data_IF_401618401778
#
_entry.id   IF_401618401778
#
_cell.length_a   1.000
_cell.length_b   1.000
_cell.length_c   1.000
_cell.angle_alpha   90.00
_cell.angle_beta   90.00
_cell.angle_gamma   90.00
#
_symmetry.space_group_name_H-M   'P 1'
#
loop_
_entity.id
_entity.type
_entity.pdbx_description
1 polymer ?
#
# COMPACT_ATOMS: atom_id res chain seq x y z
N UNK A 1 19.58 -2.35 25.33
CA UNK A 1 18.35 -2.48 24.32
C UNK A 1 17.01 -1.45 25.15
N UNK A 2 16.28 -1.43 24.54
CA UNK A 2 14.94 -0.96 25.22
C UNK A 2 13.48 -1.21 24.72
N UNK A 3 12.62 -1.28 25.19
CA UNK A 3 11.42 -1.72 24.66
C UNK A 3 10.25 -0.92 25.46
N UNK A 4 8.95 -0.82 24.90
CA UNK A 4 8.31 0.09 25.79
C UNK A 4 7.51 -0.93 27.08
N UNK A 5 7.69 -2.15 26.97
CA UNK A 5 7.18 -3.20 28.06
C UNK A 5 7.97 -4.62 28.18
N UNK A 6 8.16 -4.56 29.58
CA UNK A 6 9.15 -5.60 30.13
C UNK A 6 8.95 -7.13 29.50
N UNK A 7 8.05 -7.54 29.35
CA UNK A 7 7.48 -8.85 28.57
C UNK A 7 8.32 -8.67 26.92
N UNK A 8 8.38 -7.52 25.88
CA UNK A 8 9.02 -7.11 24.73
C UNK A 8 10.21 -7.22 25.03
N UNK A 9 11.16 -6.80 26.41
CA UNK A 9 12.54 -6.47 26.44
C UNK A 9 12.53 -7.76 26.16
N UNK A 10 12.55 -8.95 27.41
CA UNK A 10 12.87 -9.97 27.62
C UNK A 10 12.94 -10.65 25.74
N UNK A 11 11.65 -10.49 24.98
CA UNK A 11 11.65 -11.30 23.90
C UNK A 11 12.79 -10.83 22.34
N UNK A 12 13.07 -9.59 22.75
CA UNK A 12 14.18 -8.46 22.52
C UNK A 12 14.93 -8.77 22.27
N UNK A 13 15.82 -9.37 23.81
CA UNK A 13 17.03 -9.67 24.10
C UNK A 13 17.66 -11.18 24.11
N UNK A 14 16.60 -12.23 23.88
CA UNK A 14 16.61 -13.35 23.43
C UNK A 14 16.92 -13.11 22.12
N UNK A 15 16.19 -12.77 21.06
CA UNK A 15 16.26 -12.67 19.45
C UNK A 15 17.59 -12.32 19.23
N UNK A 16 17.68 -11.39 19.58
CA UNK A 16 19.35 -10.28 20.03
C UNK A 16 20.57 -11.25 20.31
N UNK A 17 20.24 -12.06 21.19
CA UNK A 17 21.46 -12.90 21.49
C UNK A 17 21.29 -14.36 20.62
N UNK A 18 20.19 -14.75 19.99
CA UNK A 18 20.44 -15.97 19.18
C UNK A 18 21.12 -15.84 17.40
N UNK A 19 21.35 -16.77 17.52
CA UNK A 19 22.70 -16.52 16.31
C UNK A 19 21.28 -16.44 14.96
N UNK A 20 22.09 -15.78 13.98
CA UNK A 20 21.86 -15.49 12.39
C UNK A 20 21.11 -16.45 12.02
N UNK A 21 19.81 -16.81 11.50
CA UNK A 21 19.32 -17.82 10.77
C UNK A 21 19.56 -17.67 9.23
N UNK A 22 20.17 -18.94 9.06
CA UNK A 22 20.72 -19.17 7.40
C UNK A 22 19.02 -19.20 6.63
N UNK A 23 19.59 -18.76 5.47
CA UNK A 23 18.65 -18.73 4.17
C UNK A 23 18.20 -20.10 3.82
N UNK A 24 17.13 -20.61 4.14
CA UNK A 24 17.19 -22.27 4.11
C UNK A 24 15.31 -22.18 3.06
N UNK A 25 15.69 -23.85 2.24
CA UNK A 25 14.57 -23.90 1.37
C UNK A 25 13.65 -24.05 2.24
N UNK A 26 12.22 -23.77 1.23
CA UNK A 26 12.31 -23.65 0.60
C UNK A 26 12.62 -22.36 -0.48
N UNK A 27 13.06 -22.11 -1.73
CA UNK A 27 13.15 -20.78 -2.37
C UNK A 27 12.06 -20.92 -3.01
N UNK A 28 11.85 -19.29 -3.10
CA UNK A 28 10.92 -18.94 -3.93
C UNK A 28 11.13 -18.51 -5.47
N UNK A 29 10.32 -18.91 -6.48
CA UNK A 29 10.20 -18.74 -7.66
C UNK A 29 9.39 -18.01 -8.64
N UNK A 30 9.40 -17.38 -9.51
CA UNK A 30 8.63 -16.61 -10.17
C UNK A 30 8.35 -17.22 -11.95
N UNK A 31 6.73 -16.90 -12.07
CA UNK A 31 7.06 -17.52 -13.50
C UNK A 31 7.98 -16.30 -14.55
N UNK A 32 7.96 -17.12 -15.68
CA UNK A 32 8.90 -16.27 -16.79
C UNK A 32 7.22 -16.15 -18.08
N UNK A 33 8.01 -15.18 -18.85
CA UNK A 33 7.31 -14.99 -20.10
C UNK A 33 7.28 -16.31 -20.86
N UNK A 34 8.34 -17.43 -21.07
CA UNK A 34 7.74 -18.61 -21.89
C UNK A 34 6.62 -19.80 -20.96
N UNK A 35 7.18 -19.79 -20.20
CA UNK A 35 6.19 -20.63 -19.45
C UNK A 35 4.63 -20.05 -19.51
N UNK A 36 4.93 -18.56 -19.05
CA UNK A 36 3.47 -18.02 -19.12
C UNK A 36 2.73 -17.76 -20.39
N UNK A 37 3.53 -18.18 -21.64
CA UNK A 37 2.85 -18.66 -22.75
C UNK A 37 2.29 -19.33 -23.15
N UNK A 38 3.15 -21.12 -22.51
CA UNK A 38 2.90 -22.50 -22.65
C UNK A 38 1.56 -22.41 -21.76
N UNK A 39 1.42 -22.12 -20.61
CA UNK A 39 0.38 -22.55 -19.54
C UNK A 39 -0.71 -21.34 -20.04
N UNK A 40 -0.87 -20.24 -20.83
CA UNK A 40 -1.70 -19.67 -21.50
C UNK A 40 -2.25 -20.89 -22.46
N UNK A 41 -1.51 -20.96 -23.24
CA UNK A 41 -1.70 -22.62 -24.49
C UNK A 41 -2.36 -23.06 -24.18
N UNK A 42 -2.15 -23.68 -22.69
CA UNK A 42 -2.42 -25.62 -22.42
C UNK A 42 -4.17 -25.13 -21.88
N UNK A 43 -4.23 -24.01 -21.06
CA UNK A 43 -4.88 -23.60 -20.13
C UNK A 43 -6.30 -22.83 -21.23
N UNK A 44 -6.09 -22.73 -22.55
CA UNK A 44 -6.61 -22.33 -23.34
C UNK A 44 -7.19 -20.39 -23.24
N UNK A 45 -6.74 -19.98 -22.53
CA UNK A 45 -6.98 -18.65 -21.90
C UNK A 45 -5.89 -17.22 -21.93
N UNK A 46 -6.47 -16.11 -22.51
CA UNK A 46 -6.06 -14.89 -22.75
C UNK A 46 -5.84 -13.94 -21.45
N UNK A 47 -6.74 -14.83 -20.12
CA UNK A 47 -6.63 -13.84 -18.91
C UNK A 47 -4.97 -14.32 -18.31
N UNK A 48 -4.75 -13.06 -17.84
CA UNK A 48 -3.55 -13.20 -17.22
C UNK A 48 -3.75 -13.82 -15.58
N UNK A 49 -4.31 -13.18 -14.78
CA UNK A 49 -4.87 -13.37 -13.93
C UNK A 49 -5.28 -15.13 -13.75
N UNK A 50 -6.01 -15.55 -14.41
CA UNK A 50 -5.93 -17.09 -14.57
C UNK A 50 -4.94 -17.64 -15.24
N UNK A 51 -4.47 -17.42 -15.63
CA UNK A 51 -2.80 -18.22 -15.66
C UNK A 51 -1.54 -18.07 -14.48
N UNK A 52 -1.72 -16.76 -13.73
CA UNK A 52 -1.29 -16.34 -12.76
C UNK A 52 -1.59 -17.62 -11.45
N UNK A 53 -2.76 -17.64 -11.36
CA UNK A 53 -3.56 -18.14 -10.00
C UNK A 53 -3.11 -19.43 -10.24
N UNK A 54 -3.23 -20.54 -11.55
CA UNK A 54 -3.30 -21.62 -12.03
C UNK A 54 -1.14 -22.10 -11.53
N UNK A 55 -0.75 -21.07 -11.81
CA UNK A 55 0.32 -21.12 -11.60
C UNK A 55 0.96 -21.27 -10.03
N UNK A 56 0.46 -20.27 -9.17
CA UNK A 56 0.78 -20.13 -7.90
C UNK A 56 0.01 -20.97 -7.21
N UNK A 57 -0.76 -22.25 -7.63
CA UNK A 57 -1.89 -22.97 -6.91
C UNK A 57 -1.39 -24.68 -7.39
N UNK A 58 -1.19 -24.39 -8.84
CA UNK A 58 -0.92 -26.00 -9.02
C UNK A 58 0.57 -25.72 -9.38
N UNK A 59 1.29 -25.23 -9.54
CA UNK A 59 2.94 -25.46 -9.83
C UNK A 59 3.59 -26.01 -8.97
N UNK A 60 4.17 -27.93 -9.45
CA UNK A 60 4.90 -28.21 -8.17
C UNK A 60 6.23 -28.45 -8.90
N UNK A 61 7.46 -27.67 -8.32
CA UNK A 61 8.77 -27.92 -8.89
C UNK A 61 9.44 -29.02 -8.27
N UNK A 62 10.45 -29.20 -9.03
CA UNK A 62 11.82 -30.11 -8.76
C UNK A 62 12.35 -29.60 -7.82
N UNK A 63 13.08 -30.07 -6.50
CA UNK A 63 13.84 -29.34 -5.44
C UNK A 63 12.94 -28.56 -4.64
N UNK A 64 14.14 -27.71 -4.16
CA UNK A 64 14.07 -27.00 -2.85
C UNK A 64 12.92 -25.70 -3.33
N UNK A 65 11.96 -25.66 -4.18
CA UNK A 65 11.64 -24.57 -4.50
C UNK A 65 9.93 -24.50 -4.63
N UNK A 66 9.28 -22.82 -4.26
CA UNK A 66 7.99 -22.81 -4.16
C UNK A 66 7.56 -21.58 -5.28
N UNK A 67 6.49 -21.90 -5.59
CA UNK A 67 5.87 -20.62 -5.98
C UNK A 67 6.03 -18.98 -5.25
N UNK A 68 6.41 -17.77 -5.74
CA UNK A 68 6.50 -16.97 -5.16
C UNK A 68 5.05 -16.58 -4.78
N UNK A 69 5.21 -15.57 -3.42
CA UNK A 69 4.00 -14.77 -3.11
C UNK A 69 3.68 -13.56 -4.65
N UNK A 70 2.56 -14.05 -5.33
CA UNK A 70 1.94 -13.06 -6.33
C UNK A 70 0.65 -12.41 -5.97
N UNK A 71 0.07 -12.17 -4.69
CA UNK A 71 -1.06 -11.35 -4.61
C UNK A 71 -1.29 -10.04 -5.29
N UNK A 72 -0.21 -9.31 -5.17
CA UNK A 72 -0.07 -7.65 -5.69
C UNK A 72 0.01 -8.25 -7.44
N UNK A 73 1.01 -8.98 -7.91
CA UNK A 73 0.82 -9.06 -9.64
C UNK A 73 -0.65 -9.88 -9.56
N UNK A 74 -1.48 -10.59 -8.81
CA UNK A 74 -2.72 -10.94 -9.11
C UNK A 74 -3.74 -9.86 -9.12
N UNK A 75 -3.49 -8.70 -8.49
CA UNK A 75 -4.28 -7.74 -8.27
C UNK A 75 -4.12 -6.59 -9.21
N UNK A 76 -3.05 -6.69 -9.96
CA UNK A 76 -2.66 -5.84 -10.62
C UNK A 76 -3.42 -6.52 -12.09
N UNK A 77 -2.79 -7.50 -12.08
CA UNK A 77 -3.21 -8.47 -13.61
C UNK A 77 -4.91 -8.37 -13.74
N UNK A 78 -5.66 -8.72 -13.10
CA UNK A 78 -7.39 -8.35 -12.67
C UNK A 78 -7.71 -7.04 -13.56
N UNK A 79 -7.00 -5.82 -13.55
CA UNK A 79 -7.11 -4.22 -13.87
C UNK A 79 -6.73 -4.32 -15.25
N UNK A 80 -5.59 -5.22 -15.71
CA UNK A 80 -5.02 -5.26 -16.87
C UNK A 80 -5.85 -6.28 -18.03
N UNK A 81 -6.32 -7.44 -16.86
CA UNK A 81 -7.10 -8.32 -17.69
C UNK A 81 -8.62 -7.81 -18.35
N UNK A 82 -9.02 -6.60 -17.48
CA UNK A 82 -10.38 -6.21 -17.66
C UNK A 82 -10.04 -4.64 -18.86
N UNK A 83 -8.78 -5.01 -19.96
CA UNK A 83 -8.87 -3.91 -20.74
C UNK A 83 -8.23 -4.79 -22.61
N UNK A 84 -8.81 -4.81 -23.20
CA UNK A 84 -8.83 -5.35 -24.60
C UNK A 84 -7.41 -4.67 -25.19
N UNK A 85 -7.10 -5.51 -25.73
CA UNK A 85 -6.00 -5.20 -26.93
C UNK A 85 -4.39 -4.67 -26.45
N UNK A 86 -4.31 -5.58 -25.40
CA UNK A 86 -2.85 -5.83 -25.01
C UNK A 86 -2.47 -7.27 -25.24
N UNK A 87 -1.05 -7.51 -25.25
CA UNK A 87 -1.10 -8.88 -25.17
C UNK A 87 -0.47 -9.56 -24.12
N UNK A 88 -0.25 -10.66 -24.08
CA UNK A 88 -0.34 -11.51 -22.81
C UNK A 88 1.07 -11.30 -22.88
N UNK A 89 2.12 -10.96 -22.85
CA UNK A 89 3.06 -10.89 -23.12
C UNK A 89 3.48 -8.98 -22.41
N UNK A 90 2.56 -7.68 -22.60
CA UNK A 90 2.52 -6.47 -22.50
C UNK A 90 1.36 -6.21 -20.97
N UNK A 91 0.55 -7.51 -20.82
CA UNK A 91 -0.32 -7.92 -19.74
C UNK A 91 1.06 -7.60 -18.89
N UNK A 92 1.64 -9.30 -19.00
CA UNK A 92 2.44 -9.49 -18.00
C UNK A 92 3.61 -8.35 -17.16
N UNK A 93 4.04 -7.78 -18.37
CA UNK A 93 5.00 -6.62 -17.82
C UNK A 93 3.88 -5.70 -17.17
N UNK A 94 3.06 -5.02 -17.45
CA UNK A 94 1.98 -4.27 -16.86
C UNK A 94 1.88 -4.82 -14.95
N UNK A 95 1.35 -5.83 -14.85
CA UNK A 95 1.11 -6.22 -13.88
C UNK A 95 2.04 -6.74 -12.84
N UNK A 96 3.55 -6.10 -13.27
CA UNK A 96 4.75 -6.47 -12.41
C UNK A 96 5.01 -5.08 -11.90
N UNK A 97 4.19 -4.14 -12.48
CA UNK A 97 4.54 -2.44 -11.99
C UNK A 97 3.68 -2.63 -10.59
N UNK A 98 4.76 -1.67 -10.18
CA UNK A 98 4.34 -1.48 -8.44
C UNK A 98 3.79 -0.54 -8.23
N UNK A 99 2.48 -1.15 -7.84
CA UNK A 99 1.24 -0.91 -7.74
C UNK A 99 0.52 -0.82 -6.36
N UNK A 100 -0.61 0.01 -6.07
CA UNK A 100 -1.47 -0.11 -4.74
C UNK A 100 -3.07 -0.11 -5.20
N UNK A 101 -3.47 -1.11 -5.11
CA UNK A 101 -5.46 -0.72 -5.67
C UNK A 101 -5.75 0.08 -4.21
N UNK A 102 -5.45 0.36 -3.01
CA UNK A 102 -5.87 1.21 -1.76
C UNK A 102 -6.03 2.60 -2.39
N UNK A 103 -5.31 3.08 -3.06
CA UNK A 103 -5.26 3.78 -3.41
C UNK A 103 -5.87 4.96 -4.72
N UNK A 104 -6.90 5.45 -4.92
CA UNK A 104 -7.75 5.59 -6.25
C UNK A 104 -6.99 6.70 -7.20
N UNK A 105 -6.30 7.60 -7.03
CA UNK A 105 -5.33 8.34 -7.70
C UNK A 105 -4.37 7.12 -8.32
N UNK A 106 -3.79 6.48 -7.78
CA UNK A 106 -2.70 5.80 -8.83
C UNK A 106 -3.46 4.40 -9.33
N UNK A 107 -4.90 3.96 -8.95
CA UNK A 107 -5.66 2.91 -9.77
C UNK A 107 -6.04 3.76 -10.98
N UNK A 108 -6.46 4.83 -11.11
CA UNK A 108 -7.01 5.76 -12.31
C UNK A 108 -6.06 6.34 -13.00
N UNK A 109 -4.24 6.33 -12.64
CA UNK A 109 -3.23 6.66 -13.40
C UNK A 109 -3.09 5.33 -14.33
N UNK A 110 -3.08 4.22 -13.58
CA UNK A 110 -2.68 2.88 -13.73
C UNK A 110 -3.51 3.01 -15.34
N UNK A 111 -4.89 3.22 -15.25
CA UNK A 111 -5.77 2.75 -15.65
C UNK A 111 -5.68 3.29 -17.13
N UNK A 112 -5.72 5.13 -17.01
CA UNK A 112 -4.98 5.89 -17.91
C UNK A 112 -3.96 5.83 -18.88
N UNK A 113 -2.06 4.83 -18.16
CA UNK A 113 -1.09 4.27 -18.52
C UNK A 113 -1.48 3.17 -19.50
N UNK A 114 -2.61 2.29 -19.07
CA UNK A 114 -2.68 1.14 -20.28
C UNK A 114 -3.31 1.69 -21.11
N UNK A 115 -3.98 2.39 -21.15
CA UNK A 115 -4.93 2.83 -22.07
C UNK A 115 -4.17 3.34 -23.15
N UNK A 116 -3.05 4.50 -22.67
CA UNK A 116 -1.91 4.73 -23.80
C UNK A 116 -1.21 3.80 -24.24
N UNK A 117 -0.41 3.09 -23.44
CA UNK A 117 -0.26 1.91 -24.12
C UNK A 117 -0.62 1.34 -25.37
N UNK A 118 -2.24 0.84 -24.82
CA UNK A 118 -2.90 0.04 -26.21
C UNK A 118 -3.23 1.19 -27.56
N UNK A 119 -2.97 2.04 -26.75
CA UNK A 119 -3.21 3.55 -28.37
C UNK A 119 -1.79 3.49 -28.63
N UNK A 120 -0.92 2.97 -28.44
CA UNK A 120 0.65 3.65 -28.49
C UNK A 120 0.99 5.10 -28.80
N UNK A 121 0.41 5.83 -27.85
CA UNK A 121 0.37 7.21 -28.03
C UNK A 121 1.22 7.26 -26.64
N UNK A 122 2.28 8.77 -26.53
CA UNK A 122 3.02 9.30 -25.65
C UNK A 122 2.17 9.64 -24.71
N UNK A 123 2.48 9.38 -23.23
CA UNK A 123 1.89 9.69 -22.08
C UNK A 123 2.96 10.77 -21.18
N UNK A 124 2.69 11.91 -21.22
CA UNK A 124 3.32 12.67 -20.50
C UNK A 124 2.72 12.90 -19.11
N UNK A 125 3.64 12.95 -18.08
CA UNK A 125 3.50 13.05 -16.80
C UNK A 125 2.62 14.07 -16.79
N UNK A 126 1.58 14.51 -15.69
CA UNK A 126 0.99 15.13 -14.93
C UNK A 126 0.42 14.73 -13.88
N UNK A 127 0.86 15.75 -12.48
CA UNK A 127 0.41 15.78 -11.56
C UNK A 127 -1.04 15.72 -11.36
N UNK A 128 -1.28 14.97 -10.10
CA UNK A 128 -2.59 15.02 -9.95
C UNK A 128 -2.99 15.71 -8.34
N UNK A 129 -2.49 16.02 -7.72
CA UNK A 129 -2.14 17.36 -7.02
C UNK A 129 -1.23 18.40 -7.16
N UNK A 130 -1.70 19.89 -6.95
CA UNK A 130 -0.70 20.68 -6.33
C UNK A 130 -0.31 20.94 -5.46
N UNK A 131 1.17 21.19 -4.67
CA UNK A 131 1.76 20.78 -3.57
C UNK A 131 1.34 21.99 -2.77
N UNK A 132 0.50 21.20 -1.67
CA UNK A 132 0.06 22.62 -1.20
C UNK A 132 1.36 22.99 -0.20
N UNK A 133 0.81 24.13 0.21
CA UNK A 133 2.18 25.30 1.02
C UNK A 133 2.61 24.35 2.43
N UNK A 134 1.65 23.56 3.04
CA UNK A 134 1.77 23.39 4.28
C UNK A 134 1.05 21.71 4.65
N UNK A 135 1.32 20.80 5.10
CA UNK A 135 0.21 19.72 4.94
C UNK A 135 0.20 20.14 6.96
N UNK A 136 -1.33 20.15 7.06
CA UNK A 136 -1.69 20.55 8.56
C UNK A 136 -2.23 19.35 8.55
N UNK A 137 -3.20 18.22 7.92
CA UNK A 137 -3.53 17.28 8.71
C UNK A 137 -2.83 15.76 8.19
N UNK A 138 -3.17 14.85 8.20
CA UNK A 138 -2.22 13.52 8.25
C UNK A 138 -3.40 13.07 7.04
N UNK A 139 -4.34 13.54 6.83
CA UNK A 139 -4.61 13.26 5.12
C UNK A 139 -3.94 13.97 3.67
N UNK A 140 -3.81 15.54 4.04
CA UNK A 140 -3.04 16.13 3.11
C UNK A 140 -1.45 15.28 2.66
N UNK A 141 -0.86 14.99 4.20
CA UNK A 141 0.11 14.17 4.12
C UNK A 141 0.01 12.71 3.06
N UNK A 142 -0.87 12.00 3.21
CA UNK A 142 -1.28 10.65 2.75
C UNK A 142 -1.69 11.12 1.16
N UNK A 143 -2.28 12.66 1.08
CA UNK A 143 -2.30 12.58 -0.64
C UNK A 143 -1.62 12.82 -1.18
N UNK A 144 -0.55 13.49 -0.79
CA UNK A 144 1.38 13.73 -1.22
C UNK A 144 1.71 12.63 -1.03
N UNK A 145 1.54 11.68 -0.13
CA UNK A 145 2.85 10.34 -0.63
C UNK A 145 1.83 9.40 -1.68
N UNK A 146 0.78 9.47 -1.90
CA UNK A 146 0.21 8.63 -3.08
C UNK A 146 0.68 9.17 -4.67
N UNK A 147 0.80 10.36 -4.30
CA UNK A 147 1.12 11.25 -5.49
C UNK A 147 2.69 11.27 -5.65
N UNK A 148 3.40 10.59 -4.98
CA UNK A 148 4.72 9.95 -5.08
C UNK A 148 5.01 8.60 -5.68
N UNK A 149 3.92 7.49 -4.81
CA UNK A 149 3.58 6.48 -5.73
C UNK A 149 2.81 6.36 -6.75
N UNK A 150 2.50 7.17 -7.46
CA UNK A 150 1.64 7.41 -8.65
C UNK A 150 3.23 7.51 -9.72
N UNK A 151 3.58 9.01 -8.91
CA UNK A 151 5.42 9.63 -9.94
C UNK A 151 6.18 8.07 -9.76
N UNK A 152 6.27 7.19 -8.92
CA UNK A 152 7.29 6.12 -8.90
C UNK A 152 6.84 5.07 -9.74
N UNK A 153 5.23 4.87 -10.33
CA UNK A 153 4.90 3.74 -11.40
C UNK A 153 5.31 4.97 -12.44
N UNK A 154 4.62 6.29 -12.70
CA UNK A 154 4.97 6.79 -14.16
C UNK A 154 6.73 6.52 -14.90
N UNK A 155 7.45 6.76 -13.39
CA UNK A 155 9.45 6.15 -13.69
C UNK A 155 9.53 4.99 -14.04
N UNK A 156 8.67 3.77 -13.49
CA UNK A 156 8.78 2.56 -13.54
C UNK A 156 8.66 2.33 -15.17
N UNK A 157 7.78 3.23 -15.52
CA UNK A 157 6.87 2.66 -17.10
C UNK A 157 7.71 3.44 -17.74
N UNK A 158 8.54 4.62 -17.63
CA UNK A 158 9.27 5.28 -18.51
C UNK A 158 11.03 4.38 -18.43
N UNK A 159 11.33 3.56 -17.76
CA UNK A 159 12.40 2.73 -17.84
C UNK A 159 11.94 1.61 -18.92
N UNK A 160 10.59 1.03 -19.01
CA UNK A 160 10.21 0.33 -19.32
C UNK A 160 9.63 0.16 -21.20
N UNK A 161 9.43 1.84 -20.96
CA UNK A 161 8.64 1.91 -22.56
C UNK A 161 9.18 3.51 -22.71
N UNK A 162 10.50 3.60 -22.85
CA UNK A 162 10.48 5.25 -23.17
C UNK A 162 10.10 6.06 -24.14
N UNK A 163 9.64 5.23 -25.32
CA UNK A 163 8.89 6.04 -26.15
C UNK A 163 7.58 6.33 -25.83
N UNK A 164 6.91 5.60 -25.32
CA UNK A 164 5.72 5.86 -24.94
C UNK A 164 5.70 7.10 -23.50
N UNK A 165 6.56 7.20 -22.50
CA UNK A 165 6.74 7.55 -21.33
C UNK A 165 7.91 8.70 -21.26
N UNK A 166 7.63 9.61 -22.19
CA UNK A 166 9.08 9.99 -21.92
C UNK A 166 9.63 11.21 -20.85
N UNK A 167 8.63 11.69 -20.19
CA UNK A 167 8.42 12.96 -18.99
C UNK A 167 9.72 12.11 -17.91
N UNK A 168 10.30 11.48 -18.01
CA UNK A 168 11.06 10.78 -17.03
C UNK A 168 12.21 11.52 -16.00
N UNK A 169 12.90 13.04 -16.48
CA UNK A 169 13.56 13.67 -16.00
C UNK A 169 12.99 14.44 -14.78
N UNK A 170 11.73 15.02 -15.53
CA UNK A 170 10.46 15.72 -15.02
C UNK A 170 10.07 15.46 -13.86
N UNK A 171 9.56 13.91 -13.71
CA UNK A 171 8.90 13.17 -13.06
C UNK A 171 9.72 12.74 -11.93
N UNK A 172 11.03 12.87 -12.57
CA UNK A 172 11.95 12.46 -10.95
C UNK A 172 12.16 13.50 -10.09
N UNK A 173 12.58 14.71 -10.91
CA UNK A 173 12.68 16.26 -10.29
C UNK A 173 10.97 16.07 -9.45
N UNK A 174 10.13 15.57 -9.85
CA UNK A 174 8.82 16.34 -9.05
C UNK A 174 8.77 15.34 -7.88
N UNK A 175 9.39 14.11 -7.72
CA UNK A 175 9.43 13.09 -6.84
C UNK A 175 10.31 13.60 -6.00
N UNK A 176 11.52 14.31 -6.19
CA UNK A 176 12.41 15.14 -5.14
C UNK A 176 11.68 16.06 -4.14
N UNK A 177 11.19 16.95 -5.01
CA UNK A 177 9.82 17.77 -4.53
C UNK A 177 9.10 17.68 -3.51
N UNK A 178 8.28 17.00 -3.93
CA UNK A 178 7.17 15.63 -3.23
C UNK A 178 7.83 15.50 -1.87
N UNK A 179 9.04 14.62 -1.90
CA UNK A 179 9.99 13.49 -0.82
C UNK A 179 10.35 14.96 0.00
N UNK A 180 10.90 16.06 -0.40
CA UNK A 180 11.05 17.02 0.33
C UNK A 180 10.33 17.75 1.21
N UNK A 181 8.86 17.51 0.55
CA UNK A 181 7.60 18.16 1.16
C UNK A 181 7.15 16.85 2.26
N UNK A 182 7.15 16.02 2.18
CA UNK A 182 6.87 14.65 3.23
C UNK A 182 7.97 14.85 4.03
N UNK A 183 9.01 14.85 3.97
CA UNK A 183 10.27 15.24 5.04
C UNK A 183 10.28 16.35 5.92
N UNK A 184 9.62 17.67 5.41
CA UNK A 184 9.87 18.69 6.05
C UNK A 184 8.18 18.68 7.01
N UNK A 185 7.14 17.89 6.52
CA UNK A 185 5.94 18.01 7.24
C UNK A 185 6.18 16.99 7.94
N UNK A 186 6.90 15.40 8.13
CA UNK A 186 7.21 14.81 9.43
C UNK A 186 7.57 15.21 10.38
N UNK A 187 8.50 16.73 9.97
CA UNK A 187 9.48 16.98 11.00
C UNK A 187 8.55 18.10 12.07
N UNK A 188 7.60 18.53 11.42
CA UNK A 188 6.52 19.01 12.27
C UNK A 188 5.18 18.45 13.00
N UNK A 189 4.56 19.46 13.80
CA UNK A 189 3.27 18.89 14.52
C UNK A 189 2.16 18.77 13.35
N UNK A 190 1.93 17.31 13.20
CA UNK A 190 0.45 17.23 12.40
C UNK A 190 -0.46 17.04 13.47
N UNK A 191 -1.39 17.74 12.71
CA UNK A 191 -3.17 17.44 13.46
C UNK A 191 -3.67 16.28 12.87
N UNK A 192 -4.28 14.93 13.93
CA UNK A 192 -5.15 13.94 13.66
C UNK A 192 -6.64 13.92 13.66
N UNK A 193 -7.21 14.61 12.69
CA UNK A 193 -8.89 14.79 12.60
C UNK A 193 -9.80 14.21 13.42
N UNK A 194 -9.16 12.64 13.85
CA UNK A 194 -10.01 11.55 14.24
C UNK A 194 -9.88 11.77 15.64
N UNK A 195 -9.05 12.54 15.93
CA UNK A 195 -8.96 13.03 18.03
C UNK A 195 -9.84 13.73 18.65
N UNK A 196 -10.81 14.56 17.87
CA UNK A 196 -11.16 15.56 17.92
C UNK A 196 -12.66 15.36 18.37
N UNK A 197 -13.31 14.27 17.86
CA UNK A 197 -14.82 13.86 18.37
C UNK A 197 -14.26 13.11 19.53
N UNK A 198 -14.13 13.94 21.02
CA UNK A 198 -14.75 13.88 22.44
C UNK A 198 -15.83 13.25 22.31
N UNK A 199 -16.10 11.76 23.24
CA UNK A 199 -17.33 11.46 23.66
C UNK A 199 -17.89 12.45 24.40
N UNK A 200 -19.05 12.74 23.92
CA UNK A 200 -19.98 14.15 24.75
C UNK A 200 -20.53 13.18 26.18
N UNK A 201 -19.77 12.66 26.82
CA UNK A 201 -20.40 12.06 28.32
C UNK A 201 -21.00 13.48 28.82
N UNK A 202 -22.65 13.24 28.87
CA UNK A 202 -23.68 14.08 29.43
C UNK A 202 -23.34 13.47 30.92
N UNK A 203 -22.81 14.19 31.83
CA UNK A 203 -22.85 13.82 33.55
C UNK A 203 -24.73 13.80 33.88
N UNK A 204 -25.52 12.56 33.62
CA UNK A 204 -26.25 12.34 34.18
C UNK A 204 -26.27 11.42 35.54
N UNK A 205 -26.18 12.01 36.90
CA UNK A 205 -26.77 11.40 38.21
C UNK A 205 -25.91 11.35 39.19
N UNK A 206 -26.23 12.90 39.85
CA UNK A 206 -25.98 12.49 41.54
C UNK A 206 -27.27 13.17 42.53
N UNK A 207 -28.65 12.77 42.09
CA UNK A 207 -29.83 12.41 43.16
C UNK A 207 -29.75 11.17 43.82
N UNK A 208 -29.53 11.19 44.90
CA UNK A 208 -29.89 10.21 46.15
C UNK A 208 -28.98 8.80 46.42
N UNK A 209 -28.73 9.44 47.88
CA UNK A 209 -29.14 8.23 49.01
C UNK A 209 -28.49 8.78 49.77
N UNK A 210 -28.36 9.36 51.20
CA UNK A 210 -28.51 8.51 52.64
C UNK A 210 -29.22 9.07 53.59
N UNK A 211 -29.95 9.28 53.94
CA UNK A 211 -30.71 9.82 55.25
C UNK A 211 -30.49 9.09 56.10
N UNK A 212 -30.50 9.83 57.27
CA UNK A 212 -30.74 9.05 59.11
C UNK A 212 -29.77 8.85 59.90
N UNK A 213 -29.83 9.19 61.34
CA UNK A 213 -29.42 8.97 62.67
C UNK A 213 -28.30 10.27 62.77
N UNK A 214 -28.37 11.20 63.99
CA UNK A 214 -29.04 10.98 65.11
C UNK A 214 -30.14 12.04 65.33
N UNK A 215 -30.71 11.27 66.32
CA UNK A 215 -32.35 11.92 67.09
C UNK A 215 -31.93 12.08 68.48
N UNK A 216 -32.37 12.87 69.01
CA UNK A 216 -32.82 13.27 70.65
C UNK A 216 -31.69 13.48 71.14
N UNK A 217 -31.40 14.95 72.32
CA UNK A 217 -32.78 15.13 73.47
C UNK A 217 -32.43 16.02 73.88
N UNK A 218 -33.94 17.25 74.08
CA UNK A 218 -34.23 17.78 75.48
C UNK A 218 -33.28 19.16 75.75
N UNK A 219 -33.68 20.02 76.48
CA UNK A 219 -35.11 20.81 76.43
C UNK A 219 -35.24 22.30 76.64
N UNK A 220 -36.63 23.07 76.67
CA UNK A 220 -36.67 24.59 77.14
C UNK A 220 -35.95 25.33 78.18
N UNK A 221 -35.68 26.33 77.97
CA UNK A 221 -36.27 27.56 78.93
C UNK A 221 -36.27 28.62 77.59
#
# INVERSE_FOLDING_TARGET
>A
MGATRRDVLEYIKDEFEAPIKTIKPPFKVKINNSQLENLSMHLKTKSLAKVLNFFALNMKFAGPFEAANLSSMLEASRIVDSKDGLSLEEKYLLAQAPITTKSTIIVQAFNSYIASVIKKRPNHYKPSITLPKKAITQKDLLLVEDEVKKISLYLWLSYKLPNLFPDHDKAFILRESFNRFIEKSLKGVLIDEKRDEKPFYKDRGKEDRKNNFYSRRRKRV
#
